data_IF_666211563630
#
_entry.id   IF_666211563630
#
_cell.length_a   1.000
_cell.length_b   1.000
_cell.length_c   1.000
_cell.angle_alpha   90.00
_cell.angle_beta   90.00
_cell.angle_gamma   90.00
#
_symmetry.space_group_name_H-M   'P 1'
#
loop_
_entity.id
_entity.type
_entity.pdbx_description
1 polymer ?
#
# COMPACT_ATOMS: atom_id res chain seq x y z
N UNK A 1 42.33 -60.80 -26.43
CA UNK A 1 42.01 -59.61 -26.71
C UNK A 1 40.74 -59.76 -26.00
N UNK A 2 41.22 -58.55 -24.70
CA UNK A 2 40.12 -57.58 -24.66
C UNK A 2 40.81 -56.58 -23.53
N UNK A 3 40.75 -55.38 -24.23
CA UNK A 3 41.71 -54.34 -23.43
C UNK A 3 41.54 -53.76 -21.99
N UNK A 4 42.33 -53.64 -21.26
CA UNK A 4 42.17 -52.98 -20.17
C UNK A 4 42.41 -51.47 -20.15
N UNK A 5 41.13 -50.65 -19.91
CA UNK A 5 41.36 -49.38 -20.16
C UNK A 5 41.89 -48.31 -18.35
N UNK A 6 42.36 -48.29 -18.15
CA UNK A 6 43.05 -47.70 -16.97
C UNK A 6 42.86 -45.94 -17.34
N UNK A 7 42.68 -45.26 -16.32
CA UNK A 7 43.46 -43.95 -16.52
C UNK A 7 42.69 -42.74 -16.39
N UNK A 8 42.29 -41.78 -15.72
CA UNK A 8 41.76 -40.55 -15.69
C UNK A 8 40.85 -40.00 -14.18
N UNK A 9 42.04 -39.55 -13.64
CA UNK A 9 42.44 -38.85 -12.02
C UNK A 9 42.46 -37.24 -12.90
N UNK A 10 41.40 -36.79 -13.30
CA UNK A 10 41.76 -35.61 -13.81
C UNK A 10 41.73 -34.31 -12.01
N UNK A 11 42.94 -34.15 -11.84
CA UNK A 11 43.54 -32.68 -10.44
C UNK A 11 42.72 -31.67 -11.29
N UNK A 12 42.14 -31.41 -10.69
CA UNK A 12 41.48 -30.01 -11.09
C UNK A 12 42.01 -29.31 -10.09
N UNK A 13 43.19 -28.01 -10.42
CA UNK A 13 43.57 -27.04 -9.58
C UNK A 13 42.76 -26.04 -9.81
N UNK A 14 41.90 -26.25 -9.14
CA UNK A 14 41.12 -24.61 -9.02
C UNK A 14 41.83 -23.25 -8.23
N UNK A 15 42.39 -22.40 -9.48
CA UNK A 15 43.14 -21.45 -8.91
C UNK A 15 42.11 -20.36 -8.07
N UNK A 16 42.09 -20.54 -6.96
CA UNK A 16 41.72 -19.40 -6.25
C UNK A 16 42.06 -17.89 -6.54
N UNK A 17 41.09 -17.43 -7.01
CA UNK A 17 41.11 -15.79 -7.62
C UNK A 17 40.94 -15.42 -6.23
N UNK A 18 41.69 -14.19 -5.48
CA UNK A 18 41.07 -13.43 -4.34
C UNK A 18 40.63 -12.22 -5.05
N UNK A 19 39.14 -12.14 -4.74
CA UNK A 19 38.43 -11.41 -4.78
C UNK A 19 38.26 -10.87 -3.04
N UNK A 20 39.04 -10.54 -2.52
CA UNK A 20 38.52 -9.93 -1.04
C UNK A 20 39.42 -8.28 -1.29
N UNK A 21 38.64 -7.77 -1.83
CA UNK A 21 38.53 -6.21 -1.18
C UNK A 21 37.48 -5.48 -2.17
N UNK A 22 36.24 -5.68 -2.22
CA UNK A 22 34.99 -5.05 -2.28
C UNK A 22 34.55 -4.99 -1.27
N UNK A 23 34.91 -3.58 -0.58
CA UNK A 23 34.77 -2.49 0.62
C UNK A 23 33.25 -2.87 0.46
N UNK A 24 32.90 -3.21 1.75
CA UNK A 24 31.29 -2.88 1.91
C UNK A 24 30.12 -1.44 1.52
N UNK A 25 29.73 -1.20 0.26
CA UNK A 25 29.07 0.34 0.67
C UNK A 25 28.48 0.40 1.46
N UNK A 26 28.66 1.40 2.21
CA UNK A 26 28.57 2.10 3.17
C UNK A 26 26.51 2.25 3.32
N UNK A 27 25.59 1.43 3.57
CA UNK A 27 24.61 1.26 3.75
C UNK A 27 23.98 2.38 3.69
N UNK A 28 24.41 3.72 4.22
CA UNK A 28 23.82 4.95 3.84
C UNK A 28 23.41 5.77 2.88
N UNK A 29 24.30 5.04 1.90
CA UNK A 29 24.44 5.72 0.40
C UNK A 29 22.94 5.24 -0.23
N UNK A 30 22.30 3.64 0.01
CA UNK A 30 20.98 3.31 -0.62
C UNK A 30 19.99 3.39 -0.11
N UNK A 31 19.69 4.32 1.31
CA UNK A 31 19.08 4.95 1.91
C UNK A 31 18.05 6.06 1.20
N UNK A 32 19.73 7.35 0.74
CA UNK A 32 19.01 8.53 0.05
C UNK A 32 18.51 8.10 -0.97
N UNK A 33 19.28 7.14 -1.69
CA UNK A 33 18.47 7.31 -3.41
C UNK A 33 16.87 6.36 -3.71
N UNK A 34 16.66 5.50 -2.56
CA UNK A 34 15.45 5.39 -2.39
C UNK A 34 14.20 6.26 -1.82
N UNK A 35 14.85 7.08 -0.88
CA UNK A 35 14.05 8.03 -0.75
C UNK A 35 13.77 9.68 -2.08
N UNK A 36 14.81 9.35 -2.31
CA UNK A 36 14.98 10.66 -4.06
C UNK A 36 13.79 10.12 -5.00
N UNK A 37 13.92 8.60 -5.38
CA UNK A 37 13.03 7.91 -5.94
C UNK A 37 11.78 7.79 -6.01
N UNK A 38 11.53 7.91 -4.48
CA UNK A 38 9.88 7.94 -4.13
C UNK A 38 9.43 9.47 -3.98
N UNK A 39 10.25 10.42 -3.91
CA UNK A 39 10.11 11.77 -3.98
C UNK A 39 9.48 12.27 -5.51
N UNK A 40 10.42 11.97 -5.99
CA UNK A 40 10.73 12.30 -7.77
C UNK A 40 9.39 11.38 -8.35
N UNK A 41 8.44 10.49 -7.94
CA UNK A 41 7.49 9.82 -8.34
C UNK A 41 5.98 10.27 -7.69
N UNK A 42 6.49 11.06 -6.57
CA UNK A 42 5.68 11.71 -5.70
C UNK A 42 4.58 13.01 -6.88
N UNK A 43 5.96 13.76 -7.29
CA UNK A 43 6.31 14.67 -7.78
C UNK A 43 5.36 14.26 -9.02
N UNK A 44 6.11 13.52 -9.61
CA UNK A 44 5.30 12.66 -11.04
C UNK A 44 3.65 12.66 -11.05
N UNK A 45 3.50 12.09 -9.83
CA UNK A 45 2.01 11.88 -9.43
C UNK A 45 1.10 12.85 -9.54
N UNK A 46 1.78 13.80 -8.56
CA UNK A 46 1.13 15.13 -8.32
C UNK A 46 1.08 16.00 -9.68
N UNK A 47 2.49 15.88 -10.66
CA UNK A 47 1.93 16.34 -12.51
C UNK A 47 0.64 16.21 -12.78
N UNK A 48 1.13 14.34 -12.64
CA UNK A 48 -0.05 13.63 -13.83
C UNK A 48 -1.72 13.81 -13.13
N UNK A 49 -1.54 14.25 -12.06
CA UNK A 49 -3.46 14.93 -11.52
C UNK A 49 -3.21 15.90 -11.62
N UNK A 50 -2.52 17.26 -11.59
CA UNK A 50 -2.59 18.44 -12.11
C UNK A 50 -2.81 18.51 -13.58
N UNK A 51 -2.23 17.81 -14.41
CA UNK A 51 -2.46 17.58 -15.74
C UNK A 51 -3.85 17.15 -16.03
N UNK A 52 -4.28 16.24 -15.02
CA UNK A 52 -5.86 15.93 -15.25
C UNK A 52 -6.89 16.44 -14.91
N UNK A 53 -6.37 18.61 -14.53
CA UNK A 53 -7.40 19.14 -14.75
C UNK A 53 -8.79 18.72 -13.30
N UNK A 54 -8.40 17.84 -12.31
CA UNK A 54 -9.22 17.50 -11.28
C UNK A 54 -8.76 18.50 -9.62
N UNK A 55 -8.55 19.98 -10.17
CA UNK A 55 -8.54 20.87 -9.48
C UNK A 55 -10.29 21.01 -8.37
N UNK A 56 -9.47 20.43 -7.45
CA UNK A 56 -11.05 19.95 -6.51
C UNK A 56 -11.80 21.46 -5.99
N UNK A 57 -13.00 21.50 -6.08
CA UNK A 57 -13.74 22.79 -5.68
C UNK A 57 -13.62 24.32 -6.10
N UNK A 58 -13.51 24.14 -7.64
CA UNK A 58 -13.98 25.14 -8.66
C UNK A 58 -15.65 25.16 -8.64
N UNK A 59 -15.74 25.78 -7.52
CA UNK A 59 -17.06 26.35 -7.76
C UNK A 59 -17.87 26.51 -9.53
N UNK A 60 -17.88 25.34 -10.10
CA UNK A 60 -18.85 25.78 -11.09
C UNK A 60 -19.92 26.10 -10.94
N UNK A 61 -20.28 27.72 -11.00
CA UNK A 61 -21.31 28.19 -10.47
C UNK A 61 -21.71 27.98 -11.94
N UNK A 62 -23.02 27.29 -12.84
CA UNK A 62 -23.49 27.48 -14.20
C UNK A 62 -23.60 28.67 -13.92
N UNK A 63 -23.35 29.24 -15.31
CA UNK A 63 -23.57 30.75 -15.16
C UNK A 63 -24.71 30.66 -16.28
N UNK A 64 -25.82 30.13 -16.00
CA UNK A 64 -27.24 30.69 -16.49
C UNK A 64 -27.54 31.89 -16.30
N UNK A 65 -26.71 33.10 -16.52
CA UNK A 65 -27.28 34.23 -16.70
C UNK A 65 -28.47 34.25 -17.82
N UNK A 66 -29.81 35.08 -16.77
CA UNK A 66 -30.83 35.44 -17.46
C UNK A 66 -31.08 35.26 -18.71
N UNK A 67 -31.71 33.65 -19.00
CA UNK A 67 -32.13 33.60 -19.89
C UNK A 67 -34.07 33.83 -19.50
N UNK A 68 -34.61 34.70 -20.71
CA UNK A 68 -35.56 34.97 -20.66
C UNK A 68 -36.53 33.29 -20.44
N UNK A 69 -37.62 33.59 -19.32
CA UNK A 69 -38.18 32.48 -19.12
C UNK A 69 -39.45 32.05 -19.96
N UNK A 70 -39.44 30.73 -20.52
CA UNK A 70 -40.67 30.65 -21.49
C UNK A 70 -41.73 31.03 -21.20
N UNK A 71 -42.13 31.47 -20.46
CA UNK A 71 -43.47 32.24 -19.39
C UNK A 71 -43.17 33.73 -20.21
N UNK A 72 -41.94 34.22 -19.99
CA UNK A 72 -42.00 35.17 -20.83
C UNK A 72 -41.87 35.70 -22.07
N UNK A 73 -41.58 34.34 -22.87
CA UNK A 73 -41.39 34.89 -24.47
C UNK A 73 -43.23 34.66 -25.03
N UNK A 74 -44.10 33.43 -24.28
CA UNK A 74 -44.96 33.49 -24.33
C UNK A 74 -46.21 34.30 -24.35
N UNK A 75 -45.97 35.12 -23.38
CA UNK A 75 -46.59 36.23 -22.65
C UNK A 75 -46.59 37.86 -23.57
N UNK A 76 -45.17 37.81 -24.29
CA UNK A 76 -44.77 38.53 -24.80
C UNK A 76 -45.34 38.90 -26.52
N UNK A 77 -45.70 37.16 -26.83
CA UNK A 77 -46.30 36.55 -28.34
C UNK A 77 -47.85 36.88 -28.29
N UNK A 78 -48.55 36.47 -26.62
CA UNK A 78 -49.85 36.60 -26.66
C UNK A 78 -49.84 38.17 -26.88
N UNK A 79 -49.40 39.22 -26.40
CA UNK A 79 -49.68 40.84 -26.68
C UNK A 79 -49.55 41.11 -28.25
N UNK A 80 -48.88 40.50 -28.43
CA UNK A 80 -48.66 41.08 -30.21
C UNK A 80 -49.99 40.58 -30.84
N UNK A 81 -49.94 39.20 -30.43
CA UNK A 81 -51.64 38.73 -31.12
C UNK A 81 -53.18 39.86 -30.74
N UNK A 82 -52.85 39.86 -29.91
CA UNK A 82 -53.83 40.98 -28.90
C UNK A 82 -54.24 42.15 -29.29
N UNK A 83 -52.79 42.82 -29.89
CA UNK A 83 -52.56 43.88 -30.55
C UNK A 83 -53.59 44.27 -31.40
N UNK A 84 -53.25 43.09 -32.93
CA UNK A 84 -53.03 42.61 -34.41
C UNK A 84 -54.72 42.34 -34.16
N UNK A 85 -55.26 41.62 -33.78
CA UNK A 85 -56.69 41.16 -33.72
C UNK A 85 -57.74 42.59 -33.05
N UNK A 86 -57.40 43.74 -32.16
CA UNK A 86 -57.72 44.66 -31.72
C UNK A 86 -57.80 45.34 -32.79
N UNK A 87 -56.63 46.00 -33.74
CA UNK A 87 -56.27 47.06 -34.76
C UNK A 87 -57.32 46.79 -35.23
N UNK A 88 -57.65 45.51 -36.57
CA UNK A 88 -58.52 45.21 -37.47
C UNK A 88 -60.14 45.21 -36.83
N UNK A 89 -60.35 45.26 -35.74
CA UNK A 89 -61.82 46.13 -35.19
C UNK A 89 -62.29 47.00 -35.09
N UNK A 90 -61.70 48.00 -35.87
CA UNK A 90 -62.17 49.24 -36.19
C UNK A 90 -63.33 49.83 -36.91
N UNK A 91 -64.51 49.77 -36.11
CA UNK A 91 -66.20 50.21 -36.61
C UNK A 91 -66.05 51.66 -38.04
N UNK A 92 -66.59 50.73 -39.06
CA UNK A 92 -66.80 52.38 -39.69
C UNK A 92 -66.79 51.80 -41.26
N UNK A 93 -66.27 50.64 -41.74
CA UNK A 93 -66.19 50.60 -43.01
C UNK A 93 -66.95 49.62 -44.10
N UNK A 94 -67.29 49.44 -45.46
CA UNK A 94 -68.04 48.99 -45.97
C UNK A 94 -67.42 47.15 -45.91
N UNK A 95 -68.60 46.68 -45.38
CA UNK A 95 -68.78 45.40 -45.00
C UNK A 95 -67.70 44.23 -46.12
N UNK A 96 -67.50 44.36 -47.54
CA UNK A 96 -67.02 43.43 -48.05
C UNK A 96 -65.21 43.92 -47.38
N UNK A 97 -65.16 45.22 -47.80
CA UNK A 97 -63.72 45.15 -48.12
C UNK A 97 -63.06 44.96 -46.90
N UNK A 98 -63.70 45.55 -45.37
CA UNK A 98 -63.39 44.77 -44.23
C UNK A 98 -63.34 43.53 -44.01
N UNK A 99 -63.86 42.43 -45.13
CA UNK A 99 -63.81 41.30 -45.20
C UNK A 99 -62.16 41.04 -45.61
N UNK A 100 -62.19 41.23 -47.02
CA UNK A 100 -61.03 41.30 -47.44
C UNK A 100 -60.03 41.83 -46.99
N UNK A 101 -59.60 42.81 -46.25
CA UNK A 101 -58.71 42.77 -45.31
C UNK A 101 -58.39 41.92 -44.43
N UNK A 102 -59.53 41.71 -43.38
CA UNK A 102 -59.26 40.68 -42.66
C UNK A 102 -58.99 39.18 -43.02
N UNK A 103 -59.12 39.33 -43.97
CA UNK A 103 -58.96 37.50 -44.83
C UNK A 103 -57.07 38.18 -45.17
N UNK A 104 -57.00 39.26 -45.54
CA UNK A 104 -55.07 39.17 -45.84
C UNK A 104 -54.21 39.38 -44.32
N UNK A 105 -55.25 39.88 -43.18
CA UNK A 105 -54.99 40.19 -42.25
C UNK A 105 -54.49 38.35 -41.37
N UNK A 106 -55.61 37.77 -41.53
CA UNK A 106 -55.65 36.50 -41.34
C UNK A 106 -54.79 35.39 -41.71
N UNK A 107 -54.56 35.85 -43.11
CA UNK A 107 -53.36 34.89 -43.58
C UNK A 107 -52.36 35.82 -43.30
N UNK A 108 -51.81 36.46 -42.72
CA UNK A 108 -50.66 36.97 -42.38
C UNK A 108 -50.18 36.29 -41.35
N UNK A 109 -51.16 36.63 -40.19
CA UNK A 109 -51.01 35.57 -38.86
C UNK A 109 -51.34 34.52 -39.18
N UNK A 110 -51.21 33.52 -39.97
CA UNK A 110 -51.12 32.06 -40.27
C UNK A 110 -49.97 31.84 -40.85
N UNK A 111 -49.16 32.86 -41.36
CA UNK A 111 -48.06 32.27 -41.78
C UNK A 111 -46.77 32.71 -40.44
N UNK A 112 -47.37 33.70 -40.08
CA UNK A 112 -46.55 33.91 -39.18
C UNK A 112 -46.36 33.27 -37.89
N UNK A 113 -47.55 32.57 -37.53
CA UNK A 113 -47.68 31.37 -36.65
C UNK A 113 -46.83 30.10 -37.12
N UNK A 114 -46.88 29.83 -38.24
CA UNK A 114 -46.03 28.94 -39.54
C UNK A 114 -44.73 29.17 -39.33
N UNK A 115 -44.58 30.00 -39.89
CA UNK A 115 -42.69 30.82 -39.34
C UNK A 115 -42.51 30.63 -37.58
N UNK A 116 -43.21 31.08 -36.84
CA UNK A 116 -42.95 31.04 -35.41
C UNK A 116 -42.99 29.48 -35.10
N UNK A 117 -44.18 28.61 -35.17
CA UNK A 117 -43.84 27.06 -34.88
C UNK A 117 -42.38 26.62 -35.68
N UNK A 118 -42.07 26.81 -36.81
CA UNK A 118 -40.67 25.95 -37.38
C UNK A 118 -38.99 26.60 -36.82
N UNK A 119 -39.52 27.99 -36.01
CA UNK A 119 -38.74 28.21 -35.26
C UNK A 119 -38.16 27.79 -34.09
N UNK A 120 -39.53 27.59 -33.13
CA UNK A 120 -39.61 27.17 -32.25
C UNK A 120 -39.25 25.44 -32.11
N UNK A 121 -39.33 24.35 -33.30
CA UNK A 121 -39.09 23.18 -33.48
C UNK A 121 -37.53 23.20 -33.75
N UNK A 122 -37.19 23.98 -34.52
CA UNK A 122 -35.54 24.14 -34.28
C UNK A 122 -34.80 24.35 -33.47
N UNK A 123 -35.26 25.09 -32.47
CA UNK A 123 -34.87 25.36 -31.16
C UNK A 123 -35.09 24.57 -30.36
N UNK A 124 -36.49 23.61 -30.46
CA UNK A 124 -36.58 22.09 -29.43
C UNK A 124 -35.71 21.40 -29.86
N UNK A 125 -35.19 21.40 -31.11
CA UNK A 125 -34.42 20.15 -31.58
C UNK A 125 -33.03 20.63 -31.31
N UNK A 126 -32.38 21.73 -31.15
CA UNK A 126 -30.82 22.33 -30.46
C UNK A 126 -30.68 21.97 -28.92
N UNK A 127 -31.79 22.20 -28.41
CA UNK A 127 -32.36 21.89 -26.54
C UNK A 127 -31.98 21.02 -26.95
N UNK A 128 -32.68 19.68 -27.53
CA UNK A 128 -32.58 18.03 -27.22
C UNK A 128 -31.00 17.83 -27.73
N UNK A 129 -30.65 18.31 -28.41
CA UNK A 129 -29.05 17.84 -29.19
C UNK A 129 -28.22 18.32 -28.19
N UNK A 130 -28.33 19.19 -27.61
CA UNK A 130 -27.62 19.92 -26.58
C UNK A 130 -27.41 19.04 -25.00
N UNK A 131 -28.61 18.71 -24.74
CA UNK A 131 -29.04 17.66 -23.43
C UNK A 131 -28.20 16.46 -24.05
N UNK A 132 -28.12 15.45 -25.23
CA UNK A 132 -28.39 14.55 -25.70
C UNK A 132 -26.85 14.68 -25.52
N UNK A 133 -25.62 15.58 -25.76
CA UNK A 133 -24.55 15.61 -26.35
C UNK A 133 -23.75 16.27 -24.39
N UNK A 134 -24.70 16.79 -23.50
CA UNK A 134 -24.05 16.80 -22.18
C UNK A 134 -23.99 15.64 -21.46
N UNK A 135 -25.12 14.71 -21.88
CA UNK A 135 -25.28 13.52 -20.77
C UNK A 135 -24.37 12.57 -21.48
N UNK A 136 -23.84 12.61 -23.15
CA UNK A 136 -23.09 11.53 -23.14
C UNK A 136 -21.38 12.07 -22.57
N UNK A 137 -21.39 13.19 -22.99
CA UNK A 137 -19.97 13.70 -21.70
C UNK A 137 -19.94 13.77 -20.49
N UNK A 138 -21.30 13.44 -19.61
CA UNK A 138 -21.53 13.46 -18.29
C UNK A 138 -21.27 11.85 -18.26
N UNK A 139 -21.60 10.57 -19.33
CA UNK A 139 -21.62 9.73 -18.93
C UNK A 139 -19.86 9.05 -19.41
N UNK A 140 -19.25 9.96 -20.26
CA UNK A 140 -17.53 9.20 -20.51
C UNK A 140 -17.26 9.40 -19.62
N UNK A 141 -17.48 11.05 -18.16
CA UNK A 141 -16.96 11.34 -17.33
C UNK A 141 -16.84 10.22 -16.45
N UNK A 142 -17.86 9.74 -16.08
CA UNK A 142 -18.41 8.86 -14.96
C UNK A 142 -17.61 7.26 -15.32
N UNK A 143 -18.13 7.11 -16.37
CA UNK A 143 -17.16 5.96 -16.85
C UNK A 143 -15.25 5.95 -16.74
N UNK A 144 -14.63 7.12 -17.20
CA UNK A 144 -13.59 7.84 -16.83
C UNK A 144 -12.87 7.47 -15.24
N UNK A 145 -14.18 8.01 -14.78
CA UNK A 145 -13.68 7.78 -13.05
C UNK A 145 -13.97 6.67 -12.13
N UNK A 146 -14.83 5.82 -12.87
CA UNK A 146 -14.84 4.54 -12.43
C UNK A 146 -13.66 3.91 -12.83
N UNK A 147 -13.35 3.45 -14.11
CA UNK A 147 -12.14 3.26 -14.42
C UNK A 147 -11.14 3.45 -14.17
N UNK A 148 -10.69 4.84 -13.21
CA UNK A 148 -9.50 4.74 -12.73
C UNK A 148 -9.44 4.37 -10.81
N UNK A 149 -11.16 4.57 -10.59
CA UNK A 149 -11.23 3.84 -9.21
C UNK A 149 -11.14 2.52 -8.91
N UNK A 150 -11.64 2.03 -10.26
CA UNK A 150 -11.25 0.35 -9.86
C UNK A 150 -9.85 0.12 -10.52
N UNK A 151 -9.10 0.90 -11.14
CA UNK A 151 -7.64 1.00 -11.02
C UNK A 151 -6.81 1.35 -9.73
N UNK A 152 -7.42 1.89 -9.04
CA UNK A 152 -6.45 2.00 -7.91
C UNK A 152 -6.83 1.53 -6.76
N UNK A 153 -8.30 1.04 -6.86
CA UNK A 153 -8.36 -0.23 -5.72
C UNK A 153 -7.78 -1.42 -6.12
N UNK A 154 -7.25 -1.80 -7.29
CA UNK A 154 -6.61 -3.07 -7.66
C UNK A 154 -5.11 -2.62 -7.08
N UNK A 155 -4.54 -1.82 -7.39
CA UNK A 155 -2.97 -1.32 -6.84
C UNK A 155 -3.46 -1.03 -5.33
N UNK A 156 -4.05 -0.82 -4.97
CA UNK A 156 -3.88 -1.08 -3.63
C UNK A 156 -4.25 -1.99 -2.86
N UNK A 157 -4.70 -2.99 -3.32
CA UNK A 157 -5.02 -4.46 -3.39
C UNK A 157 -3.38 -5.42 -3.02
N UNK A 158 -2.88 -5.12 -4.33
CA UNK A 158 -1.20 -5.35 -4.66
C UNK A 158 -0.58 -5.31 -3.49
N UNK A 159 -0.76 -3.88 -3.16
CA UNK A 159 0.45 -3.17 -1.93
C UNK A 159 0.01 -3.56 -0.34
N UNK A 160 -1.68 -4.01 -0.84
CA UNK A 160 -1.83 -4.60 0.70
C UNK A 160 -1.18 -6.41 1.17
N UNK A 161 -0.86 -6.97 -0.01
CA UNK A 161 -0.41 -8.48 -0.37
C UNK A 161 0.93 -8.04 -0.23
N UNK A 162 1.69 -7.20 -1.19
CA UNK A 162 2.80 -6.96 -0.47
C UNK A 162 3.32 -6.38 0.93
N UNK A 163 2.75 -5.67 1.39
CA UNK A 163 2.51 -5.03 3.18
C UNK A 163 2.78 -6.55 3.73
N UNK A 164 1.79 -7.47 3.41
CA UNK A 164 1.50 -8.38 4.28
C UNK A 164 2.69 -9.02 4.12
N UNK A 165 3.09 -9.62 3.30
CA UNK A 165 4.42 -10.25 2.86
C UNK A 165 5.43 -9.71 3.46
N UNK A 166 5.75 -8.41 3.85
CA UNK A 166 6.96 -7.88 4.46
C UNK A 166 6.82 -8.00 5.69
N UNK A 167 5.72 -7.70 5.95
CA UNK A 167 5.10 -8.32 7.94
C UNK A 167 5.48 -9.33 7.97
N UNK A 168 4.96 -10.73 7.52
CA UNK A 168 5.35 -11.90 7.44
C UNK A 168 6.83 -12.47 7.76
N UNK A 169 7.67 -11.54 7.19
CA UNK A 169 9.11 -11.72 6.39
C UNK A 169 10.05 -11.13 7.79
N UNK A 170 9.27 -10.11 8.23
CA UNK A 170 9.87 -8.96 9.28
C UNK A 170 9.79 -10.06 10.60
N UNK A 171 8.49 -10.31 11.13
CA UNK A 171 8.24 -12.02 11.92
C UNK A 171 8.99 -12.54 12.14
N UNK A 172 9.56 -13.37 11.09
CA UNK A 172 10.40 -14.25 11.18
C UNK A 172 11.78 -14.33 11.40
N UNK A 173 12.04 -13.21 10.54
CA UNK A 173 13.43 -11.94 10.94
C UNK A 173 13.68 -11.59 12.45
N UNK A 174 12.80 -11.50 12.81
CA UNK A 174 12.85 -10.91 14.58
C UNK A 174 12.71 -12.44 15.67
N UNK A 175 12.14 -13.09 15.01
CA UNK A 175 12.16 -14.92 15.64
C UNK A 175 13.19 -15.63 15.71
N UNK A 176 14.19 -15.20 14.50
CA UNK A 176 15.60 -16.04 14.08
C UNK A 176 16.25 -14.83 15.22
N UNK A 177 16.20 -13.65 15.15
CA UNK A 177 16.91 -12.69 16.12
C UNK A 177 17.29 -13.05 17.56
N UNK A 178 15.92 -13.12 17.78
CA UNK A 178 15.48 -13.98 19.44
C UNK A 178 16.56 -15.05 19.66
N UNK A 179 16.36 -16.28 18.80
CA UNK A 179 16.71 -17.46 18.77
C UNK A 179 18.50 -17.44 18.94
N UNK A 180 19.03 -16.59 17.59
CA UNK A 180 20.86 -16.66 17.67
C UNK A 180 20.67 -15.75 19.11
N UNK A 181 20.10 -14.71 19.58
CA UNK A 181 20.28 -14.26 20.90
C UNK A 181 20.70 -14.70 21.95
N UNK A 182 19.72 -15.78 22.58
CA UNK A 182 19.58 -16.87 23.26
C UNK A 182 20.33 -17.71 23.39
N UNK A 183 21.10 -18.14 22.10
CA UNK A 183 22.57 -18.98 21.68
C UNK A 183 23.47 -18.21 21.94
N UNK A 184 23.70 -17.28 21.49
CA UNK A 184 25.01 -16.49 21.90
C UNK A 184 24.85 -16.05 23.61
N UNK A 185 23.71 -16.00 23.99
CA UNK A 185 23.91 -15.55 25.89
C UNK A 185 24.26 -17.08 26.57
N UNK A 186 23.69 -18.32 25.50
CA UNK A 186 24.57 -19.74 26.37
C UNK A 186 25.73 -19.85 26.18
N UNK A 187 26.25 -19.63 25.21
CA UNK A 187 27.58 -19.84 24.58
C UNK A 187 28.33 -19.27 25.65
N UNK A 188 27.85 -17.92 25.31
CA UNK A 188 28.68 -16.67 26.41
C UNK A 188 28.53 -17.13 28.21
N UNK A 189 27.89 -17.70 28.68
CA UNK A 189 27.87 -18.55 29.74
C UNK A 189 28.56 -19.82 30.33
N UNK A 190 28.79 -20.73 28.93
CA UNK A 190 29.38 -21.76 28.65
C UNK A 190 31.38 -21.36 28.62
N UNK A 191 31.38 -20.44 28.12
CA UNK A 191 32.86 -19.53 27.71
C UNK A 191 33.59 -19.03 29.14
N UNK A 192 32.69 -18.69 30.06
CA UNK A 192 32.91 -18.27 31.20
C UNK A 192 32.90 -19.31 32.55
N UNK A 193 32.21 -20.29 31.79
CA UNK A 193 32.22 -21.77 32.86
C UNK A 193 33.66 -22.43 32.76
N UNK A 194 34.23 -22.51 31.16
CA UNK A 194 34.98 -23.19 30.98
C UNK A 194 36.30 -22.26 31.54
N UNK A 195 36.44 -20.59 31.29
CA UNK A 195 37.22 -19.67 31.79
C UNK A 195 37.87 -19.62 33.00
N UNK A 196 36.49 -20.10 33.97
CA UNK A 196 36.62 -20.20 35.73
C UNK A 196 37.91 -21.56 35.58
N UNK A 197 36.77 -22.67 35.16
CA UNK A 197 37.92 -23.79 35.30
C UNK A 197 39.49 -23.68 34.43
N UNK A 198 39.22 -23.17 33.80
CA UNK A 198 41.06 -22.89 33.31
C UNK A 198 41.97 -22.29 34.36
N UNK A 199 41.37 -21.12 34.82
CA UNK A 199 41.99 -20.68 35.90
C UNK A 199 42.16 -21.14 37.19
N UNK A 200 41.02 -22.02 37.65
CA UNK A 200 41.34 -22.84 38.36
C UNK A 200 42.37 -24.14 38.37
N UNK A 201 42.13 -24.77 37.15
CA UNK A 201 43.43 -25.61 36.97
C UNK A 201 44.82 -24.60 36.98
N UNK A 202 45.17 -23.81 36.29
CA UNK A 202 46.02 -22.82 36.03
C UNK A 202 46.77 -23.14 37.84
N UNK A 203 45.88 -22.71 38.79
CA UNK A 203 46.36 -22.05 40.11
C UNK A 203 46.30 -23.71 40.94
N UNK A 204 46.02 -24.97 40.22
CA UNK A 204 46.52 -25.88 40.87
C UNK A 204 47.96 -26.48 40.70
N UNK A 205 47.67 -26.01 38.85
CA UNK A 205 49.90 -26.56 38.57
C UNK A 205 50.65 -25.61 38.73
N UNK A 206 50.46 -23.84 39.31
CA UNK A 206 51.06 -23.39 40.01
C UNK A 206 51.43 -23.79 41.39
N UNK A 207 51.07 -24.60 42.13
CA UNK A 207 50.67 -24.92 43.30
C UNK A 207 51.34 -26.12 43.91
N UNK A 208 51.41 -26.78 42.67
CA UNK A 208 52.12 -28.17 42.42
C UNK A 208 53.49 -28.07 41.95
N UNK A 209 53.81 -27.30 41.40
CA UNK A 209 55.31 -26.77 40.74
C UNK A 209 55.71 -26.28 42.14
N UNK A 210 54.93 -25.31 42.93
CA UNK A 210 55.59 -25.01 44.76
C UNK A 210 56.08 -25.83 44.70
N UNK A 211 54.88 -26.92 45.91
CA UNK A 211 55.81 -27.78 46.23
C UNK A 211 56.41 -29.20 45.89
N UNK A 212 57.09 -29.23 44.29
CA UNK A 212 57.33 -29.54 43.80
C UNK A 212 58.91 -28.62 43.76
N UNK A 213 58.90 -27.57 43.82
CA UNK A 213 60.08 -26.61 44.12
C UNK A 213 61.10 -27.14 45.74
N UNK A 214 60.22 -26.90 46.46
CA UNK A 214 60.07 -26.97 48.27
C UNK A 214 60.50 -28.41 48.36
N UNK A 215 60.31 -29.25 47.87
CA UNK A 215 60.84 -30.41 48.08
C UNK A 215 62.14 -30.50 47.47
N UNK A 216 62.19 -30.59 46.44
CA UNK A 216 63.59 -30.33 46.04
C UNK A 216 64.37 -29.69 46.60
N UNK A 217 64.26 -28.69 47.31
CA UNK A 217 65.03 -27.89 48.10
C UNK A 217 65.33 -28.49 49.15
N UNK A 218 64.66 -28.86 50.48
CA UNK A 218 64.32 -29.47 51.41
C UNK A 218 64.91 -30.74 51.64
N UNK A 219 64.17 -31.60 50.14
CA UNK A 219 63.98 -33.39 50.50
C UNK A 219 63.06 -33.67 51.22
N UNK A 220 62.21 -32.95 51.68
CA UNK A 220 60.97 -32.80 52.09
C UNK A 220 59.54 -32.76 51.53
N UNK A 221 58.46 -33.83 51.12
CA UNK A 221 57.47 -33.82 51.19
C UNK A 221 56.44 -33.72 51.22
N UNK A 222 55.84 -32.05 51.75
CA UNK A 222 55.32 -31.79 52.86
C UNK A 222 53.54 -31.38 51.87
N UNK A 223 52.46 -32.03 51.30
CA UNK A 223 51.71 -32.33 50.90
C UNK A 223 50.45 -31.43 51.82
N UNK A 224 50.11 -31.39 52.77
CA UNK A 224 49.44 -30.65 54.16
C UNK A 224 48.27 -29.25 53.49
N UNK A 225 49.24 -28.57 52.83
CA UNK A 225 48.64 -27.89 52.51
C UNK A 225 47.44 -27.24 50.90
N UNK A 226 47.95 -28.41 50.46
CA UNK A 226 47.38 -28.46 48.76
C UNK A 226 46.14 -29.48 48.55
N UNK A 227 45.03 -27.96 48.59
CA UNK A 227 43.78 -28.46 48.09
C UNK A 227 43.53 -28.32 46.35
N UNK A 228 43.61 -29.53 45.40
CA UNK A 228 43.49 -29.79 44.30
C UNK A 228 41.96 -29.51 44.15
N UNK A 229 41.20 -29.31 42.87
CA UNK A 229 40.26 -28.87 42.58
C UNK A 229 39.55 -30.35 42.19
N UNK A 230 38.71 -30.97 42.52
CA UNK A 230 38.19 -32.77 42.54
C UNK A 230 38.09 -32.53 40.90
N UNK A 231 38.44 -33.47 40.15
CA UNK A 231 37.67 -33.23 38.47
C UNK A 231 37.08 -34.64 38.30
N UNK A 232 35.68 -34.21 38.01
CA UNK A 232 34.77 -35.52 37.49
C UNK A 232 35.56 -35.82 36.29
N UNK A 233 35.10 -37.46 36.19
CA UNK A 233 35.59 -38.17 34.83
C UNK A 233 34.89 -37.89 34.30
N UNK A 234 33.52 -37.26 34.07
CA UNK A 234 32.67 -36.83 33.20
C UNK A 234 33.81 -35.65 32.30
N UNK A 235 34.52 -34.99 33.34
CA UNK A 235 34.90 -33.65 32.69
C UNK A 235 36.14 -34.08 32.20
N UNK A 236 36.60 -35.15 32.35
CA UNK A 236 38.08 -35.41 31.48
C UNK A 236 37.80 -36.69 29.98
N UNK A 237 36.50 -37.62 30.53
CA UNK A 237 36.21 -38.65 29.16
C UNK A 237 34.89 -37.92 28.51
N UNK A 238 34.27 -36.66 28.78
CA UNK A 238 33.03 -36.07 28.34
C UNK A 238 31.63 -36.80 29.02
N UNK A 239 30.67 -36.46 28.65
CA UNK A 239 29.62 -37.03 29.12
C UNK A 239 29.40 -38.75 28.73
N UNK A 240 29.67 -39.82 29.91
CA UNK A 240 29.54 -40.93 29.61
C UNK A 240 28.38 -41.35 28.88
N UNK A 241 28.37 -41.26 27.75
CA UNK A 241 26.96 -42.11 27.00
C UNK A 241 27.15 -43.51 26.98
N UNK A 242 26.12 -43.62 27.42
CA UNK A 242 25.44 -45.37 28.03
C UNK A 242 24.96 -45.74 26.61
N UNK A 243 26.02 -46.23 25.95
CA UNK A 243 25.65 -46.51 24.91
C UNK A 243 24.98 -48.27 24.81
N UNK A 244 24.57 -48.48 25.76
CA UNK A 244 23.53 -49.31 26.44
C UNK A 244 21.70 -48.94 26.14
N UNK A 245 21.91 -47.56 26.40
CA UNK A 245 20.50 -46.84 25.98
C UNK A 245 19.59 -46.68 24.54
N UNK A 246 20.73 -47.23 23.68
CA UNK A 246 20.83 -46.64 21.93
C UNK A 246 20.32 -48.17 21.30
N UNK A 247 19.59 -49.04 22.38
CA UNK A 247 19.09 -50.53 21.23
C UNK A 247 17.95 -50.39 21.78
N UNK A 248 16.87 -49.82 22.35
CA UNK A 248 15.47 -49.31 22.52
C UNK A 248 15.03 -48.57 21.17
N UNK A 249 14.45 -49.82 20.36
CA UNK A 249 13.69 -49.25 19.57
C UNK A 249 13.79 -47.89 18.69
N UNK A 250 14.54 -48.35 17.75
CA UNK A 250 14.01 -47.78 16.15
C UNK A 250 13.18 -48.27 15.41
N UNK A 251 11.73 -48.27 16.00
CA UNK A 251 10.81 -49.08 15.08
C UNK A 251 11.10 -48.03 14.05
N UNK A 252 11.69 -48.75 12.90
CA UNK A 252 11.72 -47.81 11.40
C UNK A 252 10.33 -47.92 11.12
N UNK A 253 9.97 -46.57 11.02
CA UNK A 253 8.62 -46.90 10.31
C UNK A 253 8.31 -47.41 8.71
N UNK A 254 8.10 -48.77 8.70
CA UNK A 254 7.51 -49.44 7.56
C UNK A 254 6.87 -48.73 6.74
N UNK A 255 7.58 -48.08 5.61
CA UNK A 255 6.72 -47.12 4.79
C UNK A 255 6.02 -48.15 4.29
N UNK A 256 4.55 -48.46 4.45
CA UNK A 256 3.78 -48.80 3.41
C UNK A 256 3.63 -47.73 2.11
N UNK A 257 4.77 -48.21 1.41
CA UNK A 257 4.48 -47.88 -0.29
C UNK A 257 3.48 -48.61 -0.62
N UNK A 258 1.89 -47.99 -0.37
CA UNK A 258 0.76 -48.16 -1.22
C UNK A 258 0.78 -48.05 -2.27
N UNK A 259 1.34 -48.51 -3.65
CA UNK A 259 1.95 -48.04 -4.90
C UNK A 259 0.33 -48.31 -5.47
N UNK A 260 -0.86 -47.74 -5.06
CA UNK A 260 -2.16 -48.60 -5.86
C UNK A 260 -3.01 -47.11 -5.11
N UNK A 261 -2.24 -45.74 -4.74
CA UNK A 261 -3.42 -44.53 -4.98
C UNK A 261 -3.75 -43.80 -5.99
N UNK A 262 -4.39 -44.43 -7.01
CA UNK A 262 -4.85 -44.49 -8.20
C UNK A 262 -5.26 -42.70 -7.98
N UNK A 263 -4.66 -42.00 -9.01
CA UNK A 263 -4.72 -40.60 -9.08
C UNK A 263 -6.33 -39.96 -9.32
N UNK A 264 -7.09 -40.10 -8.47
CA UNK A 264 -8.78 -39.55 -8.76
C UNK A 264 -8.17 -37.61 -8.65
N UNK A 265 -8.17 -36.82 -9.85
CA UNK A 265 -8.05 -35.80 -10.03
C UNK A 265 -9.25 -35.13 -10.30
N UNK A 266 -10.21 -34.91 -8.64
CA UNK A 266 -11.10 -34.32 -8.12
C UNK A 266 -10.76 -32.81 -7.41
N UNK A 267 -11.03 -31.96 -8.19
CA UNK A 267 -10.81 -30.32 -7.51
C UNK A 267 -11.91 -30.67 -6.60
N UNK A 268 -11.08 -29.88 -5.31
CA UNK A 268 -11.88 -29.29 -3.81
C UNK A 268 -12.31 -27.94 -4.20
N UNK A 269 -13.47 -27.83 -4.97
CA UNK A 269 -14.02 -26.44 -5.03
C UNK A 269 -13.57 -25.96 -3.34
N UNK A 270 -13.36 -24.91 -2.78
CA UNK A 270 -13.45 -24.02 -1.94
C UNK A 270 -14.33 -24.32 -1.06
N UNK A 271 -13.70 -24.97 -0.23
CA UNK A 271 -14.91 -25.28 1.03
C UNK A 271 -13.25 -24.42 2.23
N UNK A 272 -13.85 -23.65 2.77
CA UNK A 272 -12.85 -22.59 3.86
C UNK A 272 -13.17 -23.38 5.04
N UNK A 273 -12.60 -24.19 5.51
CA UNK A 273 -12.24 -24.99 6.68
C UNK A 273 -11.65 -23.78 7.77
N UNK A 274 -12.49 -23.03 8.86
CA UNK A 274 -11.52 -22.18 9.36
C UNK A 274 -11.30 -23.52 10.28
N UNK A 275 -9.82 -23.52 10.42
CA UNK A 275 -8.93 -24.48 11.02
C UNK A 275 -8.58 -22.88 12.63
N UNK A 276 -9.03 -22.56 13.72
CA UNK A 276 -8.54 -21.98 14.72
C UNK A 276 -7.54 -22.17 14.73
N UNK A 277 -6.11 -22.12 14.85
CA UNK A 277 -5.28 -22.05 15.65
C UNK A 277 -4.98 -20.47 16.08
N UNK A 278 -5.20 -20.43 17.03
CA UNK A 278 -5.27 -19.00 18.04
C UNK A 278 -4.11 -18.71 18.38
N UNK A 279 -2.92 -18.93 18.10
CA UNK A 279 -1.38 -18.10 18.55
C UNK A 279 -1.34 -17.20 18.47
N UNK A 280 -2.18 -16.26 19.44
CA UNK A 280 -2.18 -15.16 19.79
C UNK A 280 -0.15 -14.59 19.82
N UNK A 281 0.25 -13.84 18.37
CA UNK A 281 1.42 -12.87 18.77
C UNK A 281 1.18 -11.46 19.71
N UNK A 282 1.39 -11.40 20.78
CA UNK A 282 0.84 -10.40 21.85
C UNK A 282 1.01 -9.18 20.79
N UNK A 283 -0.08 -8.43 20.35
CA UNK A 283 -0.38 -6.99 19.92
C UNK A 283 1.11 -6.41 20.37
N UNK A 284 1.02 -6.07 18.98
CA UNK A 284 1.30 -4.64 18.48
C UNK A 284 -0.09 -4.34 17.76
N UNK A 285 -0.85 -3.66 18.71
CA UNK A 285 -2.35 -2.76 18.42
C UNK A 285 -2.12 -1.92 16.75
N UNK A 286 -2.07 -2.31 16.04
CA UNK A 286 -2.06 -1.44 14.63
C UNK A 286 -3.21 -1.44 14.14
N UNK A 287 -4.38 -0.90 14.75
CA UNK A 287 -5.73 -1.28 14.06
C UNK A 287 -5.69 -0.48 12.44
N UNK A 288 -5.22 -1.49 11.95
CA UNK A 288 -5.74 -1.10 10.39
C UNK A 288 -7.17 -1.30 9.97
N UNK A 289 -8.37 -0.22 10.61
CA UNK A 289 -9.59 -0.38 10.82
C UNK A 289 -9.67 -0.13 8.64
N UNK A 290 -10.30 -1.64 8.34
CA UNK A 290 -11.09 -1.70 7.26
C UNK A 290 -12.13 0.01 7.42
N UNK A 291 -11.77 0.82 5.91
CA UNK A 291 -12.51 1.69 5.72
C UNK A 291 -14.09 0.97 5.76
N UNK A 292 -14.89 1.03 6.28
CA UNK A 292 -16.33 0.37 6.36
C UNK A 292 -16.81 1.62 5.40
N UNK A 293 -16.88 1.15 3.84
CA UNK A 293 -17.85 1.81 2.85
C UNK A 293 -18.93 1.38 3.21
N UNK A 294 -19.36 2.64 4.08
CA UNK A 294 -20.82 2.87 4.23
C UNK A 294 -21.88 2.45 3.37
N UNK A 295 -22.77 1.77 2.46
CA UNK A 295 -23.79 1.59 1.56
C UNK A 295 -24.63 2.62 1.78
N UNK A 296 -24.57 3.68 0.99
CA UNK A 296 -25.42 5.06 0.55
C UNK A 296 -26.78 4.46 0.55
N UNK A 297 -27.00 3.81 1.47
CA UNK A 297 -28.93 4.17 1.56
C UNK A 297 -29.34 4.65 2.69
N UNK A 298 -29.19 6.15 2.82
CA UNK A 298 -30.06 7.29 3.50
C UNK A 298 -29.88 8.11 2.83
N UNK A 299 -30.02 9.12 1.82
CA UNK A 299 -30.35 10.26 2.18
C UNK A 299 -31.88 10.92 1.96
N UNK A 300 -31.89 11.25 3.05
CA UNK A 300 -32.69 12.09 3.88
C UNK A 300 -32.77 13.49 3.48
N UNK A 301 -33.19 14.16 2.22
CA UNK A 301 -32.81 15.60 2.52
C UNK A 301 -33.72 15.93 3.60
N UNK A 302 -33.06 16.10 4.72
CA UNK A 302 -33.80 17.31 5.65
C UNK A 302 -33.28 19.08 5.06
N UNK A 303 -33.88 19.75 4.44
CA UNK A 303 -33.53 21.65 4.08
C UNK A 303 -34.14 21.89 5.20
N UNK A 304 -33.51 22.67 6.53
CA UNK A 304 -33.93 23.03 7.27
C UNK A 304 -32.81 24.46 7.79
N UNK A 305 -32.85 25.97 7.19
CA UNK A 305 -32.48 26.68 7.86
C UNK A 305 -31.70 27.56 8.18
N UNK A 306 -31.73 28.85 8.31
CA UNK A 306 -30.59 29.76 8.95
C UNK A 306 -29.71 30.08 8.50
N UNK A 307 -28.65 30.64 7.90
CA UNK A 307 -28.92 32.21 8.22
C UNK A 307 -27.70 32.61 9.00
N UNK A 308 -26.79 33.33 8.49
CA UNK A 308 -26.27 34.57 8.77
C UNK A 308 -24.93 34.66 7.80
N UNK A 309 -24.98 35.46 7.03
CA UNK A 309 -23.45 36.02 6.49
C UNK A 309 -22.27 36.42 7.49
N UNK A 310 -21.29 36.32 7.26
CA UNK A 310 -19.96 36.25 7.72
C UNK A 310 -18.99 36.25 6.96
N UNK A 311 -17.96 36.22 6.16
CA UNK A 311 -17.05 35.96 5.65
C UNK A 311 -15.47 35.64 6.69
N UNK A 312 -14.91 34.48 6.95
CA UNK A 312 -13.96 34.65 7.64
C UNK A 312 -12.39 35.65 7.03
N UNK A 313 -11.98 36.20 7.71
CA UNK A 313 -10.67 36.82 7.49
C UNK A 313 -9.92 36.03 7.83
N UNK A 314 -9.25 35.71 6.80
CA UNK A 314 -8.04 34.58 7.15
C UNK A 314 -6.81 35.83 7.05
N UNK A 315 -6.23 36.41 8.02
CA UNK A 315 -5.22 37.22 7.96
C UNK A 315 -3.96 35.71 8.56
N UNK A 316 -3.10 36.04 7.14
CA UNK A 316 -1.81 35.22 7.09
C UNK A 316 -0.33 35.83 7.94
N UNK A 317 0.11 35.52 8.86
CA UNK A 317 1.50 36.59 9.47
C UNK A 317 2.23 35.71 8.70
N UNK A 318 2.74 36.60 8.01
CA UNK A 318 4.31 36.81 7.25
C UNK A 318 5.24 36.25 8.58
N UNK A 319 6.17 35.37 8.27
CA UNK A 319 7.41 35.22 8.89
C UNK A 319 8.47 35.12 7.88
N UNK A 320 9.27 36.04 8.48
CA UNK A 320 10.59 36.49 7.93
C UNK A 320 11.49 35.39 8.78
N UNK A 321 12.50 34.63 8.30
CA UNK A 321 13.41 34.03 8.83
C UNK A 321 14.54 34.01 7.94
N UNK A 322 15.57 35.26 8.17
CA UNK A 322 16.58 34.81 8.08
C UNK A 322 17.73 33.78 9.03
N UNK A 323 18.77 33.79 8.01
CA UNK A 323 19.64 32.76 8.41
C UNK A 323 20.16 31.78 7.71
N UNK A 324 21.41 31.26 7.50
CA UNK A 324 22.84 31.57 7.51
C UNK A 324 23.57 31.39 6.84
N UNK A 325 24.73 31.37 5.75
CA UNK A 325 25.64 31.24 5.42
C UNK A 325 26.35 30.33 6.27
N UNK A 326 26.92 29.37 5.78
CA UNK A 326 28.12 28.45 6.36
C UNK A 326 28.83 28.23 5.29
N UNK A 327 30.19 28.90 5.22
CA UNK A 327 31.39 29.04 4.55
C UNK A 327 32.23 27.47 5.70
N UNK A 328 32.31 26.54 4.99
CA UNK A 328 33.53 26.22 4.91
C UNK A 328 34.62 26.11 4.45
N UNK A 329 35.71 26.42 4.91
CA UNK A 329 37.34 26.69 3.94
C UNK A 329 37.84 25.44 4.50
N UNK A 330 38.79 24.96 3.59
CA UNK A 330 39.74 24.24 2.68
C UNK A 330 40.71 24.14 4.11
N UNK A 331 41.31 23.28 4.50
CA UNK A 331 42.90 22.77 4.84
C UNK A 331 43.39 21.88 4.35
#
# INVERSE_FOLDING_TARGET
MSEMRSNGLGSSSRSGEDESSKSPEPLRVRHVTLERNHAERLQEQESCVAAAGLTEGGDIQPAFGDSPSLLDVMNMFKNVIDTEVRKDSGEGASSARNLEESNAALRRLVNTLLEHIEVLVTCLDEVKREAENRTDQMQRRLRSSADVTRSTVYTLSEWGEELQSLVSRKCRAEEAAHDMKHMVDALQKENNQLRQHNANLSHDIQSLLTIISEARATGNWVMDCVTFCEISPEEVYGPVFNLSAQQADVVVPHAVIDEDSEVHLENPGLEVQEAGISEVCPQSNILFQRPVIANEDTLSLGLSSSGSDSPPRFSTPYSHRNGQQVRHCNS
#
